data_IF_996954554608
#
_entry.id   IF_996954554608
#
_cell.length_a   1.000
_cell.length_b   1.000
_cell.length_c   1.000
_cell.angle_alpha   90.00
_cell.angle_beta   90.00
_cell.angle_gamma   90.00
#
_symmetry.space_group_name_H-M   'P 1'
#
loop_
_entity.id
_entity.type
_entity.pdbx_description
1 polymer ?
#
# COMPACT_ATOMS: atom_id res chain seq x y z
N UNK A 1 -23.86 -4.07 16.80
CA UNK A 1 -23.34 -3.20 17.04
C UNK A 1 -24.26 -1.76 17.46
N UNK A 2 -24.53 -1.34 18.50
CA UNK A 2 -25.35 -0.21 18.61
C UNK A 2 -24.58 1.22 18.58
N UNK A 3 -25.13 1.96 17.70
CA UNK A 3 -24.51 2.86 16.80
C UNK A 3 -23.77 3.92 18.21
N UNK A 4 -22.79 3.47 18.94
CA UNK A 4 -22.13 4.99 19.69
C UNK A 4 -21.90 5.84 18.88
N UNK A 5 -21.29 6.83 18.49
CA UNK A 5 -20.74 7.84 18.10
C UNK A 5 -18.70 7.92 18.48
N UNK A 6 -18.12 6.63 18.15
CA UNK A 6 -16.92 6.63 18.30
C UNK A 6 -16.03 7.21 16.92
N UNK A 7 -15.81 8.43 17.60
CA UNK A 7 -14.95 9.33 16.86
C UNK A 7 -13.60 8.95 16.06
N UNK A 8 -13.48 8.85 14.80
CA UNK A 8 -12.24 8.35 14.53
C UNK A 8 -11.61 9.42 14.07
N UNK A 9 -10.24 8.91 14.96
CA UNK A 9 -9.38 10.26 14.52
C UNK A 9 -8.31 10.11 13.38
N UNK A 10 -7.99 10.49 12.47
CA UNK A 10 -7.08 10.19 11.70
C UNK A 10 -5.47 11.60 11.84
N UNK A 11 -4.61 11.09 12.08
CA UNK A 11 -3.65 11.81 11.48
C UNK A 11 -3.05 12.59 10.33
N UNK A 12 -3.73 13.87 9.98
CA UNK A 12 -3.03 14.32 8.66
C UNK A 12 -1.94 14.87 8.64
N UNK A 13 -1.20 14.39 7.35
CA UNK A 13 -0.14 15.13 7.48
C UNK A 13 0.21 16.45 7.12
N UNK A 14 -1.01 17.05 6.34
CA UNK A 14 -0.98 18.36 5.86
C UNK A 14 -1.41 19.64 7.10
N UNK A 15 -2.00 19.11 8.27
CA UNK A 15 -2.17 20.09 9.40
C UNK A 15 -1.17 19.60 9.81
N UNK A 16 -0.34 18.61 10.25
CA UNK A 16 0.47 17.77 11.53
C UNK A 16 -0.13 17.45 12.79
N UNK A 17 -2.05 17.35 12.41
CA UNK A 17 -2.80 17.09 13.71
C UNK A 17 -3.25 15.74 13.26
N UNK A 18 -4.02 15.16 14.62
CA UNK A 18 -4.86 14.59 14.46
C UNK A 18 -6.25 15.25 14.84
N UNK A 19 -7.09 14.70 13.48
CA UNK A 19 -8.01 15.67 13.13
C UNK A 19 -9.71 14.40 13.46
N UNK A 20 -10.90 14.82 13.57
CA UNK A 20 -11.81 14.22 13.56
C UNK A 20 -12.09 13.70 12.11
N UNK A 21 -12.13 12.36 12.12
CA UNK A 21 -12.50 11.83 10.76
C UNK A 21 -13.57 12.32 10.15
N UNK A 22 -13.53 13.26 8.69
CA UNK A 22 -15.15 13.16 8.37
C UNK A 22 -15.00 13.42 7.21
N UNK A 23 -15.90 12.57 6.46
CA UNK A 23 -16.48 11.83 4.74
C UNK A 23 -16.36 13.06 4.07
N UNK A 24 -16.25 13.41 3.07
CA UNK A 24 -17.00 13.95 1.69
C UNK A 24 -18.90 13.59 1.40
N UNK A 25 -18.36 12.54 1.59
CA UNK A 25 -19.77 11.90 1.37
C UNK A 25 -20.32 10.89 2.53
N UNK A 26 -21.52 10.52 3.13
CA UNK A 26 -21.33 10.28 4.25
C UNK A 26 -21.68 8.76 3.78
N UNK A 27 -20.84 8.12 4.91
CA UNK A 27 -20.49 6.53 4.95
C UNK A 27 -19.88 6.25 3.38
N UNK A 28 -19.35 6.73 3.03
CA UNK A 28 -18.42 6.70 1.83
C UNK A 28 -16.93 6.93 1.93
N UNK A 29 -15.77 6.57 1.41
CA UNK A 29 -14.53 6.91 1.86
C UNK A 29 -13.93 6.48 0.48
N UNK A 30 -13.61 7.74 -0.07
CA UNK A 30 -12.07 7.62 -1.51
C UNK A 30 -10.97 7.88 -0.50
N UNK A 31 -10.15 6.69 -1.42
CA UNK A 31 -9.05 6.53 -0.82
C UNK A 31 -7.90 6.62 -1.89
N UNK A 32 -7.08 7.29 -2.40
CA UNK A 32 -5.98 6.94 -3.60
C UNK A 32 -4.47 6.68 -2.93
N UNK A 33 -3.94 5.56 -2.93
CA UNK A 33 -2.48 5.00 -2.90
C UNK A 33 -1.64 5.12 -3.69
N UNK A 34 -0.79 5.88 -3.45
CA UNK A 34 0.62 5.84 -4.92
C UNK A 34 1.22 4.44 -5.07
N UNK A 35 0.75 4.00 -5.62
CA UNK A 35 1.07 2.54 -6.38
C UNK A 35 2.98 2.50 -6.71
N UNK A 36 3.56 0.92 -6.92
CA UNK A 36 4.66 1.13 -7.28
C UNK A 36 5.25 1.25 -8.29
N UNK A 37 6.59 1.88 -9.41
CA UNK A 37 7.08 1.94 -10.38
C UNK A 37 7.31 0.40 -10.48
N UNK A 38 7.06 0.22 -11.62
CA UNK A 38 7.08 -1.60 -12.06
C UNK A 38 8.38 -1.96 -13.04
N UNK A 39 9.14 -0.95 -12.75
CA UNK A 39 10.81 -1.78 -13.39
C UNK A 39 11.55 -2.75 -12.44
N UNK A 40 11.12 -2.74 -11.08
CA UNK A 40 11.76 -3.82 -10.35
C UNK A 40 11.45 -3.96 -9.37
N UNK A 41 11.32 -5.81 -8.58
CA UNK A 41 10.84 -6.53 -7.33
C UNK A 41 10.69 -5.04 -6.40
N UNK A 42 9.41 -5.44 -5.62
CA UNK A 42 9.48 -4.42 -4.58
C UNK A 42 10.15 -5.06 -3.36
N UNK A 43 11.03 -3.93 -2.66
CA UNK A 43 10.96 -4.45 -1.66
C UNK A 43 9.95 -4.26 -0.38
N UNK A 44 10.76 -4.77 1.17
CA UNK A 44 9.94 -4.57 2.01
C UNK A 44 9.32 -3.13 2.97
N UNK A 45 10.28 -2.05 2.25
CA UNK A 45 9.97 -1.11 2.96
C UNK A 45 8.41 -0.50 1.81
N UNK A 46 8.56 -0.94 1.02
CA UNK A 46 7.31 -0.64 0.07
C UNK A 46 6.26 -1.54 0.63
N UNK A 47 6.27 -2.66 0.91
CA UNK A 47 5.26 -3.61 1.63
C UNK A 47 4.54 -3.34 2.92
N UNK A 48 5.50 -2.21 3.54
CA UNK A 48 4.72 -1.65 4.94
C UNK A 48 3.79 -0.28 4.80
N UNK A 49 3.84 -0.35 3.40
CA UNK A 49 2.64 1.53 2.97
C UNK A 49 1.86 0.69 2.52
N UNK A 50 1.92 -0.67 1.97
CA UNK A 50 0.75 -1.43 1.35
C UNK A 50 -0.07 -2.24 2.42
N UNK A 51 0.71 -2.18 3.42
CA UNK A 51 0.36 -3.45 5.07
C UNK A 51 -0.42 -2.62 5.76
N UNK A 52 0.07 -1.00 5.79
CA UNK A 52 -0.75 -0.16 6.89
C UNK A 52 -1.72 -0.03 5.91
N UNK A 53 -1.94 0.68 4.92
CA UNK A 53 -3.44 0.90 4.10
C UNK A 53 -4.10 -0.11 4.03
N UNK A 54 -3.81 -1.41 4.29
CA UNK A 54 -4.61 -2.59 4.13
C UNK A 54 -5.62 -2.79 5.36
N UNK A 55 -4.83 -2.31 6.41
CA UNK A 55 -5.36 -2.12 8.01
C UNK A 55 -6.35 -1.06 7.89
N UNK A 56 -5.90 -0.35 7.27
CA UNK A 56 -6.79 1.18 7.47
C UNK A 56 -8.27 0.92 6.49
N UNK A 57 -7.94 0.15 5.66
CA UNK A 57 -9.27 -0.10 4.60
C UNK A 57 -9.91 -1.05 4.89
N UNK A 58 -9.31 -2.04 5.59
CA UNK A 58 -9.84 -3.22 6.79
C UNK A 58 -10.54 -2.60 7.95
N UNK A 59 -10.25 -1.94 8.64
CA UNK A 59 -11.02 -1.41 9.75
C UNK A 59 -12.25 -0.26 9.13
N UNK A 60 -11.50 0.50 8.53
CA UNK A 60 -12.87 1.45 7.77
C UNK A 60 -13.59 0.88 7.45
N UNK A 61 -13.62 -0.50 6.66
CA UNK A 61 -14.82 -1.04 6.33
C UNK A 61 -15.76 -1.83 7.35
N UNK A 62 -14.65 -2.24 8.51
CA UNK A 62 -15.38 -2.78 9.46
C UNK A 62 -16.44 -2.05 10.44
N UNK A 63 -16.42 -0.37 10.29
CA UNK A 63 -16.60 0.17 11.33
C UNK A 63 -17.70 1.03 10.09
N UNK A 64 -18.20 -0.16 8.99
CA UNK A 64 -19.12 0.53 8.32
C UNK A 64 -19.21 1.54 7.49
N UNK A 65 -18.28 2.18 6.68
CA UNK A 65 -18.03 2.86 5.70
C UNK A 65 -17.75 1.80 4.48
N UNK A 66 -18.63 2.26 3.17
CA UNK A 66 -18.46 1.86 2.23
C UNK A 66 -16.75 2.80 1.03
N UNK A 67 -15.86 1.88 1.47
CA UNK A 67 -14.36 2.36 0.66
C UNK A 67 -14.14 1.68 -0.69
N UNK A 68 -14.11 2.97 -1.61
CA UNK A 68 -13.29 2.87 -2.65
C UNK A 68 -12.05 3.06 -2.42
N UNK A 69 -11.22 1.90 -2.77
CA UNK A 69 -9.58 2.09 -2.45
C UNK A 69 -9.12 2.07 -4.19
N UNK A 70 -8.38 3.29 -4.64
CA UNK A 70 -7.30 2.99 -5.75
C UNK A 70 -6.12 3.11 -5.58
N UNK A 71 -5.10 2.21 -6.38
CA UNK A 71 -3.59 2.62 -5.85
C UNK A 71 -2.98 2.23 -7.48
N UNK A 72 -2.73 2.91 -7.82
CA UNK A 72 -1.98 3.10 -9.46
C UNK A 72 -0.50 2.06 -9.65
N UNK A 73 -0.44 1.62 -10.60
CA UNK A 73 0.92 0.91 -11.34
C UNK A 73 1.65 1.99 -12.20
N UNK A 74 2.54 2.74 -11.76
CA UNK A 74 3.25 3.63 -12.81
C UNK A 74 4.17 2.71 -13.42
N UNK A 75 4.00 2.43 -14.92
CA UNK A 75 4.21 1.70 -15.58
C UNK A 75 5.20 2.45 -16.93
N UNK A 76 5.15 3.76 -16.01
CA UNK A 76 6.18 4.83 -17.99
C UNK A 76 6.78 5.83 -16.59
N UNK A 77 7.71 6.81 -18.03
CA UNK A 77 7.73 8.14 -17.49
C UNK A 77 8.66 8.12 -15.92
N UNK A 78 9.12 7.48 -15.50
CA UNK A 78 9.81 7.32 -13.98
C UNK A 78 11.50 7.91 -14.65
N UNK A 79 11.85 8.80 -14.91
CA UNK A 79 13.02 9.73 -15.01
C UNK A 79 13.62 10.22 -13.40
N UNK A 80 14.84 9.96 -13.17
CA UNK A 80 15.56 10.21 -12.34
C UNK A 80 16.04 11.83 -13.42
N UNK A 81 15.79 12.84 -12.05
CA UNK A 81 16.47 14.24 -12.87
C UNK A 81 17.67 14.05 -13.51
N UNK A 82 18.40 13.45 -12.87
CA UNK A 82 19.91 13.40 -13.78
C UNK A 82 20.03 12.03 -14.61
N UNK A 83 18.97 11.63 -14.84
CA UNK A 83 19.00 10.61 -16.20
C UNK A 83 18.23 10.59 -17.50
N UNK A 84 19.33 10.39 -18.51
CA UNK A 84 18.10 10.69 -19.46
C UNK A 84 16.97 9.36 -19.95
N UNK A 85 17.76 8.26 -19.08
CA UNK A 85 16.57 7.36 -19.60
C UNK A 85 15.63 7.15 -18.54
N UNK A 86 14.43 6.49 -18.84
CA UNK A 86 13.79 5.84 -18.07
C UNK A 86 13.56 4.79 -17.40
N UNK A 87 13.77 4.44 -16.20
CA UNK A 87 13.89 2.94 -15.56
C UNK A 87 13.30 1.50 -16.17
N UNK A 88 12.39 1.76 -16.71
CA UNK A 88 11.72 0.32 -17.63
C UNK A 88 12.60 0.15 -18.48
N UNK A 89 13.16 1.25 -19.09
CA UNK A 89 13.98 1.13 -20.51
C UNK A 89 14.80 0.92 -20.38
N UNK A 90 15.79 1.26 -19.02
CA UNK A 90 16.77 0.68 -18.75
C UNK A 90 17.26 -0.35 -18.40
N UNK A 91 15.92 -1.33 -17.44
CA UNK A 91 15.56 -2.34 -16.96
C UNK A 91 15.70 -3.72 -18.39
N UNK A 92 14.36 -3.28 -19.23
CA UNK A 92 14.30 -3.48 -20.39
C UNK A 92 15.26 -4.18 -21.63
N UNK A 93 17.22 -3.18 -21.52
CA UNK A 93 17.92 -3.59 -21.87
C UNK A 93 18.80 -4.84 -21.56
N UNK A 94 18.50 -4.22 -19.52
CA UNK A 94 19.52 -5.18 -18.90
C UNK A 94 19.20 -7.14 -19.07
N UNK A 95 17.62 -6.77 -18.63
CA UNK A 95 16.85 -8.24 -19.32
C UNK A 95 16.93 -8.65 -21.05
N UNK A 96 17.19 -7.94 -21.85
CA UNK A 96 16.71 -8.00 -23.05
C UNK A 96 15.82 -8.72 -23.47
N UNK A 97 14.91 -7.51 -22.89
CA UNK A 97 13.22 -7.84 -22.48
C UNK A 97 12.12 -6.56 -23.47
N UNK A 98 11.43 -6.52 -24.26
CA UNK A 98 10.28 -5.34 -24.10
C UNK A 98 10.24 -4.62 -22.95
N UNK A 99 10.05 -3.61 -23.11
CA UNK A 99 9.27 -2.82 -21.90
C UNK A 99 8.46 -2.81 -21.17
N UNK A 100 6.88 -3.57 -22.08
CA UNK A 100 5.88 -4.25 -21.75
C UNK A 100 6.05 -5.70 -20.83
N UNK A 101 7.14 -6.07 -21.27
CA UNK A 101 7.47 -7.77 -20.79
C UNK A 101 7.72 -7.39 -19.30
N UNK A 102 8.55 -6.18 -18.91
CA UNK A 102 8.90 -5.70 -17.75
C UNK A 102 8.37 -5.45 -16.71
N UNK A 103 7.15 -4.51 -17.17
CA UNK A 103 6.11 -4.09 -16.74
C UNK A 103 5.38 -5.57 -16.01
N UNK A 104 5.04 -6.34 -16.74
CA UNK A 104 4.06 -6.95 -16.70
C UNK A 104 4.90 -7.96 -15.71
N UNK A 105 5.91 -8.52 -15.87
CA UNK A 105 6.88 -9.36 -14.97
C UNK A 105 6.83 -8.86 -13.33
N UNK A 106 6.90 -7.64 -13.63
CA UNK A 106 7.31 -6.80 -12.12
C UNK A 106 5.71 -6.43 -11.71
N UNK A 107 4.88 -6.14 -12.20
CA UNK A 107 3.12 -6.03 -11.42
C UNK A 107 3.06 -7.22 -11.20
N UNK A 108 3.07 -8.65 -11.58
CA UNK A 108 2.51 -10.03 -11.32
C UNK A 108 3.43 -10.31 -10.11
N UNK A 109 4.75 -10.13 -9.94
CA UNK A 109 5.06 -9.79 -8.98
C UNK A 109 5.07 -9.46 -8.04
N UNK A 110 5.22 -8.06 -7.79
CA UNK A 110 4.16 -7.09 -7.19
C UNK A 110 3.05 -7.61 -6.10
N UNK A 111 2.02 -8.21 -7.19
CA UNK A 111 0.79 -8.76 -6.82
C UNK A 111 0.85 -9.89 -5.85
N UNK A 112 2.24 -11.00 -6.31
CA UNK A 112 1.79 -12.46 -5.50
C UNK A 112 2.36 -11.84 -4.39
N UNK A 113 3.31 -11.41 -4.16
CA UNK A 113 4.02 -10.56 -2.69
C UNK A 113 3.01 -10.08 -2.16
N UNK A 114 1.87 -9.26 -2.19
CA UNK A 114 1.21 -8.77 -1.71
C UNK A 114 -0.15 -9.63 -1.47
N UNK A 115 -0.27 -10.78 -2.01
CA UNK A 115 -1.13 -11.69 -1.66
C UNK A 115 -0.58 -12.64 -0.58
N UNK A 116 0.85 -12.61 -0.93
CA UNK A 116 1.28 -13.59 0.54
C UNK A 116 1.32 -13.15 1.60
N UNK A 117 1.22 -11.63 2.16
CA UNK A 117 0.75 -10.91 2.86
C UNK A 117 -0.85 -10.59 2.90
N UNK A 118 -1.63 -11.71 2.30
CA UNK A 118 -3.40 -11.55 2.80
C UNK A 118 -3.54 -9.91 2.50
N UNK A 119 -3.18 -9.23 2.18
CA UNK A 119 -3.61 -8.20 1.67
C UNK A 119 -4.56 -7.85 0.77
N UNK A 120 -5.76 -6.97 0.72
CA UNK A 120 -6.90 -6.56 0.37
C UNK A 120 -6.80 -6.06 -1.14
N UNK A 121 -6.86 -6.78 -2.33
CA UNK A 121 -6.86 -5.79 -3.50
C UNK A 121 -7.51 -4.48 -3.98
N UNK A 122 -7.35 -3.67 -4.52
CA UNK A 122 -7.52 -2.56 -5.05
C UNK A 122 -9.32 -2.35 -5.39
N UNK A 123 -9.98 -1.53 -5.40
CA UNK A 123 -10.95 -1.71 -5.94
C UNK A 123 -10.62 -1.42 -7.65
N UNK A 124 -9.82 -0.59 -7.82
CA UNK A 124 -9.45 -0.38 -8.84
C UNK A 124 -7.56 -0.21 -9.18
N UNK A 125 -6.91 -1.02 -9.82
CA UNK A 125 -5.66 -0.44 -10.08
C UNK A 125 -4.95 0.07 -11.52
N UNK A 126 -5.40 1.22 -11.20
CA UNK A 126 -5.20 1.83 -12.90
C UNK A 126 -3.78 1.80 -13.14
N UNK A 127 -3.37 2.14 -14.61
CA UNK A 127 -1.93 1.70 -15.22
C UNK A 127 -1.57 3.33 -15.79
N UNK A 128 -0.64 3.83 -15.54
CA UNK A 128 -0.41 5.63 -15.86
C UNK A 128 0.00 5.54 -17.21
N UNK A 129 0.20 4.35 -18.31
CA UNK A 129 -0.13 3.95 -19.58
C UNK A 129 -1.08 4.03 -19.78
N UNK A 130 -2.76 3.61 -19.31
CA UNK A 130 -3.69 2.84 -19.62
C UNK A 130 -4.49 4.58 -19.56
N UNK A 131 -3.85 5.74 -18.88
CA UNK A 131 -4.07 6.98 -18.65
C UNK A 131 -3.89 8.17 -19.18
N UNK A 132 -3.54 7.77 -20.63
CA UNK A 132 -2.39 8.96 -21.09
C UNK A 132 -3.06 10.38 -21.72
N UNK A 133 -4.24 10.08 -22.21
CA UNK A 133 -5.47 10.54 -22.37
C UNK A 133 -5.81 11.93 -21.67
N UNK A 134 -5.95 11.77 -19.61
CA UNK A 134 -6.44 12.08 -18.92
C UNK A 134 -5.32 12.97 -18.05
N UNK A 135 -4.13 12.34 -18.54
CA UNK A 135 -3.20 13.39 -18.06
C UNK A 135 -3.00 14.32 -19.20
N UNK A 136 -3.34 14.18 -20.51
CA UNK A 136 -2.77 15.37 -21.41
C UNK A 136 -3.71 16.15 -21.15
N UNK A 137 -5.28 16.58 -20.95
CA UNK A 137 -6.02 16.82 -20.62
C UNK A 137 -5.81 17.65 -19.73
N UNK A 138 -5.56 17.01 -18.46
CA UNK A 138 -5.25 17.77 -17.06
C UNK A 138 -4.09 18.38 -17.24
N UNK A 139 -2.89 18.35 -18.06
CA UNK A 139 -1.52 18.92 -18.38
C UNK A 139 -2.22 20.49 -19.60
N UNK A 140 -2.83 20.14 -20.56
CA UNK A 140 -3.72 21.39 -21.17
C UNK A 140 -4.52 22.41 -20.38
N UNK A 141 -5.26 21.77 -19.09
CA UNK A 141 -5.66 22.76 -18.23
C UNK A 141 -4.60 23.18 -17.25
N UNK A 142 -3.94 22.79 -16.87
CA UNK A 142 -2.55 23.60 -15.99
C UNK A 142 -2.16 24.99 -16.91
N UNK A 143 -1.79 24.27 -18.38
CA UNK A 143 -0.95 25.31 -19.31
C UNK A 143 -2.25 26.57 -19.72
N UNK A 144 -3.68 26.46 -19.98
CA UNK A 144 -4.79 26.92 -20.02
C UNK A 144 -4.86 28.09 -19.04
N UNK A 145 -4.82 27.53 -17.62
CA UNK A 145 -4.95 28.61 -16.42
C UNK A 145 -3.29 28.80 -16.23
N UNK A 146 -2.53 29.25 -16.51
CA UNK A 146 -1.13 29.89 -16.93
C UNK A 146 0.02 29.31 -16.27
N UNK A 147 -0.07 28.09 -15.48
CA UNK A 147 0.66 27.20 -14.86
C UNK A 147 1.79 26.21 -14.95
N UNK A 148 1.41 26.22 -16.88
CA UNK A 148 2.89 25.40 -17.17
C UNK A 148 3.14 26.35 -18.36
N UNK A 149 4.06 25.28 -18.87
CA UNK A 149 5.13 26.19 -20.44
C UNK A 149 4.84 25.02 -21.13
N UNK A 150 5.11 25.15 -22.76
CA UNK A 150 6.04 24.44 -23.59
C UNK A 150 7.02 24.91 -24.09
N UNK A 151 8.04 23.74 -24.04
CA UNK A 151 9.63 24.40 -24.09
C UNK A 151 9.85 23.23 -25.50
N UNK A 152 10.69 23.29 -26.62
CA UNK A 152 10.72 22.62 -26.97
C UNK A 152 10.37 21.19 -27.56
N UNK A 153 8.83 21.05 -27.30
CA UNK A 153 7.94 19.83 -27.66
C UNK A 153 7.96 19.12 -26.05
N UNK A 154 8.65 19.17 -24.85
CA UNK A 154 8.39 19.29 -23.43
C UNK A 154 7.64 20.53 -22.72
N UNK A 155 6.62 19.24 -21.71
CA UNK A 155 5.69 20.93 -20.85
C UNK A 155 6.40 20.87 -19.43
N UNK A 156 6.09 21.77 -18.60
CA UNK A 156 6.93 22.15 -17.49
C UNK A 156 5.78 22.90 -16.48
N UNK A 157 5.95 22.35 -15.67
CA UNK A 157 5.06 23.55 -14.36
C UNK A 157 5.91 24.71 -14.08
N UNK A 158 5.23 25.74 -14.19
CA UNK A 158 5.72 26.99 -14.07
C UNK A 158 5.78 27.38 -12.63
N UNK A 159 6.68 26.79 -11.64
CA UNK A 159 6.31 26.90 -10.08
C UNK A 159 6.57 28.44 -9.35
N UNK A 160 6.98 29.48 -10.35
CA UNK A 160 7.56 30.61 -9.34
C UNK A 160 6.31 31.45 -10.22
N UNK A 161 5.66 31.42 -11.33
CA UNK A 161 4.08 31.81 -11.62
C UNK A 161 3.28 31.14 -10.59
N UNK A 162 2.94 29.54 -10.15
CA UNK A 162 2.14 29.46 -9.47
C UNK A 162 1.91 30.27 -7.84
N UNK A 163 3.09 29.92 -7.38
CA UNK A 163 4.06 30.93 -5.97
C UNK A 163 3.50 32.11 -6.14
N UNK A 164 2.95 32.49 -6.68
CA UNK A 164 2.21 33.89 -7.00
C UNK A 164 0.90 33.85 -6.36
N UNK A 165 0.43 32.60 -6.46
CA UNK A 165 -1.42 33.05 -5.80
C UNK A 165 -1.07 31.78 -4.44
N UNK A 166 -0.21 30.62 -4.63
CA UNK A 166 -0.51 29.60 -3.68
C UNK A 166 1.29 29.04 -3.15
N UNK A 167 0.81 28.42 -1.78
CA UNK A 167 2.05 28.23 -1.54
C UNK A 167 2.47 26.17 -1.78
N UNK A 168 3.75 26.86 -2.18
CA UNK A 168 4.27 25.00 -2.75
C UNK A 168 4.77 24.56 -1.87
N UNK A 169 4.89 23.61 -1.35
CA UNK A 169 5.81 22.54 0.03
C UNK A 169 4.88 23.17 1.09
N UNK A 170 3.67 22.67 0.88
CA UNK A 170 2.77 22.73 2.28
C UNK A 170 2.76 21.39 2.97
N UNK A 171 2.56 20.36 2.01
CA UNK A 171 2.62 19.24 3.14
C UNK A 171 3.92 18.81 3.39
N UNK A 172 4.97 19.16 2.44
CA UNK A 172 6.40 19.02 3.52
C UNK A 172 7.06 19.57 4.36
N UNK A 173 6.07 20.86 4.84
CA UNK A 173 6.68 22.18 5.51
C UNK A 173 8.16 22.94 4.64
N UNK A 174 8.22 22.83 3.70
CA UNK A 174 9.37 23.38 2.64
C UNK A 174 9.37 24.64 2.30
N UNK A 175 10.42 25.36 2.58
CA UNK A 175 10.11 26.88 2.19
C UNK A 175 10.40 26.92 0.42
N UNK A 176 9.92 27.68 -0.47
CA UNK A 176 10.56 27.81 -1.70
C UNK A 176 12.22 28.10 -2.17
N UNK A 177 12.76 28.63 -1.05
CA UNK A 177 13.92 29.51 -0.68
C UNK A 177 15.17 27.99 -0.76
N UNK A 178 14.40 26.98 -0.07
CA UNK A 178 15.59 25.90 0.45
C UNK A 178 15.22 24.99 -1.10
N UNK A 179 13.83 24.70 -1.23
CA UNK A 179 13.98 23.96 -3.02
C UNK A 179 14.44 24.62 -4.19
N UNK A 180 14.67 25.92 -4.06
CA UNK A 180 15.54 26.92 -5.23
C UNK A 180 17.00 26.41 -4.57
N UNK A 181 17.34 26.65 -3.75
CA UNK A 181 18.46 26.24 -3.18
C UNK A 181 19.50 24.81 -3.48
N UNK A 182 18.37 23.92 -3.29
CA UNK A 182 18.89 22.12 -3.10
C UNK A 182 18.40 22.16 -5.24
N UNK A 183 17.90 22.51 -5.65
CA UNK A 183 17.80 22.52 -7.19
C UNK A 183 18.77 22.95 -8.19
N UNK A 184 19.30 24.13 -7.82
CA UNK A 184 20.63 24.94 -8.23
C UNK A 184 21.93 23.74 -8.23
N UNK A 185 21.89 22.85 -7.26
CA UNK A 185 22.90 21.76 -7.12
C UNK A 185 22.69 20.66 -8.10
N UNK A 186 21.43 20.65 -8.74
CA UNK A 186 21.00 19.84 -9.65
C UNK A 186 20.82 19.95 -10.76
N UNK A 187 22.56 20.14 -11.24
CA UNK A 187 22.43 20.19 -12.90
C UNK A 187 21.69 19.49 -13.90
N UNK A 188 21.19 20.12 -14.90
CA UNK A 188 21.15 20.00 -16.12
C UNK A 188 19.90 19.66 -16.89
N UNK A 189 18.87 20.95 -17.12
CA UNK A 189 18.35 21.16 -18.05
C UNK A 189 17.84 23.15 -18.72
N UNK A 190 18.87 23.28 -19.58
CA UNK A 190 18.72 24.03 -20.59
C UNK A 190 17.51 24.50 -21.34
N UNK A 191 16.87 23.45 -20.53
CA UNK A 191 15.41 23.43 -20.97
C UNK A 191 14.43 24.38 -20.33
N UNK A 192 14.23 24.02 -19.09
CA UNK A 192 13.36 25.11 -17.40
C UNK A 192 13.48 26.33 -17.96
N UNK A 193 12.39 26.88 -17.66
CA UNK A 193 12.59 28.15 -17.19
C UNK A 193 13.52 28.49 -15.74
N UNK A 194 13.02 27.95 -14.64
CA UNK A 194 13.81 28.11 -13.74
C UNK A 194 13.95 26.84 -13.29
N UNK A 195 15.35 26.56 -12.10
CA UNK A 195 15.60 24.94 -11.99
C UNK A 195 14.79 24.36 -11.66
N UNK A 196 13.88 24.91 -10.35
CA UNK A 196 12.57 24.02 -9.58
C UNK A 196 11.62 23.62 -9.84
N UNK A 197 11.50 24.18 -11.66
CA UNK A 197 9.91 23.67 -12.43
C UNK A 197 9.89 21.89 -12.91
N UNK A 198 8.99 21.77 -12.58
CA UNK A 198 8.84 20.20 -13.00
C UNK A 198 8.77 19.47 -14.19
N UNK A 199 8.70 18.95 -14.54
CA UNK A 199 8.28 17.96 -15.87
C UNK A 199 6.63 17.62 -15.79
N UNK A 200 5.99 17.52 -16.79
CA UNK A 200 4.50 17.47 -16.68
C UNK A 200 4.38 16.40 -18.44
N UNK A 201 4.94 16.73 -18.89
CA UNK A 201 5.31 16.35 -20.50
C UNK A 201 6.73 16.24 -21.01
N UNK A 202 7.25 14.67 -21.26
CA UNK A 202 8.88 15.02 -21.56
C UNK A 202 8.61 14.54 -23.35
N UNK A 203 9.41 15.67 -24.09
CA UNK A 203 9.74 14.96 -24.94
C UNK A 203 10.74 13.78 -25.32
N UNK A 204 9.80 12.90 -26.25
CA UNK A 204 10.18 11.60 -26.32
C UNK A 204 11.31 11.52 -27.51
N UNK A 205 12.84 10.69 -27.12
CA UNK A 205 13.86 10.99 -28.56
C UNK A 205 13.28 9.75 -29.83
N UNK A 206 14.34 10.07 -30.42
CA UNK A 206 13.68 8.80 -31.50
C UNK A 206 14.02 7.31 -31.43
N UNK A 207 14.90 7.13 -30.42
CA UNK A 207 14.50 5.75 -29.77
C UNK A 207 13.88 5.71 -28.79
N UNK A 208 13.32 6.70 -28.13
CA UNK A 208 11.98 5.87 -27.40
C UNK A 208 11.55 5.04 -27.48
N UNK A 209 11.46 4.11 -26.89
CA UNK A 209 10.18 3.04 -27.35
C UNK A 209 8.77 3.25 -26.78
N UNK A 210 8.62 3.79 -25.68
CA UNK A 210 7.23 4.36 -24.99
C UNK A 210 6.78 5.63 -25.05
N UNK A 211 6.27 6.08 -26.44
CA UNK A 211 6.37 7.50 -26.56
C UNK A 211 4.51 7.55 -27.12
N UNK A 212 4.04 8.97 -26.60
CA UNK A 212 2.55 8.86 -27.58
C UNK A 212 2.61 10.29 -27.80
N UNK A 213 1.67 10.35 -28.88
CA UNK A 213 1.18 11.40 -29.79
C UNK A 213 0.57 12.96 -28.76
N UNK A 214 0.83 13.71 -28.45
CA UNK A 214 0.45 14.79 -27.94
C UNK A 214 0.43 16.06 -28.15
N UNK A 215 -0.43 17.36 -28.13
CA UNK A 215 0.01 18.28 -28.84
C UNK A 215 0.74 19.38 -28.73
N UNK A 216 2.33 18.72 -28.16
CA UNK A 216 3.60 19.04 -28.24
C UNK A 216 4.31 18.14 -28.75
N UNK A 217 4.24 17.35 -29.33
CA UNK A 217 4.94 16.07 -30.16
C UNK A 217 4.77 14.82 -29.71
N UNK A 218 5.58 14.08 -29.86
CA UNK A 218 5.65 12.87 -29.03
C UNK A 218 6.53 13.00 -28.02
N UNK A 219 6.11 11.93 -27.05
CA UNK A 219 6.59 12.38 -25.17
C UNK A 219 5.73 11.37 -24.84
N UNK A 220 5.88 11.53 -23.66
CA UNK A 220 5.33 10.34 -22.33
C UNK A 220 5.40 11.55 -21.00
N UNK A 221 4.34 10.95 -20.49
CA UNK A 221 4.36 11.83 -19.17
C UNK A 221 5.40 11.94 -17.53
N UNK A 222 5.17 13.14 -17.20
CA UNK A 222 6.00 13.27 -15.98
C UNK A 222 5.40 12.39 -15.13
N UNK A 223 6.48 12.29 -14.09
CA UNK A 223 5.79 10.81 -12.65
C UNK A 223 4.65 11.49 -12.14
N UNK A 224 4.44 13.20 -11.69
CA UNK A 224 3.47 13.26 -10.80
C UNK A 224 2.28 13.55 -11.37
N UNK A 225 2.12 14.04 -12.65
CA UNK A 225 0.41 13.75 -13.42
C UNK A 225 0.00 13.11 -13.55
N UNK A 226 0.59 11.50 -13.72
CA UNK A 226 0.08 10.27 -13.53
C UNK A 226 -0.82 10.15 -12.11
N UNK A 227 -0.56 10.38 -11.08
CA UNK A 227 -1.55 9.89 -9.53
C UNK A 227 -2.70 11.23 -10.08
N UNK A 228 -2.31 12.66 -9.75
CA UNK A 228 -2.98 13.53 -10.13
C UNK A 228 -4.17 13.76 -11.16
N UNK A 229 -4.38 13.05 -12.35
CA UNK A 229 -4.74 12.23 -13.06
C UNK A 229 -5.48 11.40 -13.25
N UNK A 230 -5.51 10.01 -12.48
CA UNK A 230 -6.10 8.84 -12.22
C UNK A 230 -6.48 9.04 -11.07
N UNK A 231 -6.19 9.85 -9.90
CA UNK A 231 -6.78 9.98 -8.63
C UNK A 231 -8.30 11.06 -8.92
N UNK A 232 -8.31 11.94 -10.14
CA UNK A 232 -8.85 12.55 -10.41
C UNK A 232 -10.42 11.69 -10.85
N UNK A 233 -9.91 11.35 -11.99
CA UNK A 233 -10.47 10.14 -12.63
C UNK A 233 -11.73 9.49 -12.09
N UNK A 234 -10.72 8.66 -11.08
CA UNK A 234 -11.58 7.72 -10.37
C UNK A 234 -12.53 8.10 -8.64
N UNK A 235 -11.87 9.36 -8.24
CA UNK A 235 -12.57 9.73 -6.28
C UNK A 235 -12.82 11.13 -6.85
N UNK A 236 -12.68 11.66 -8.33
CA UNK A 236 -13.33 13.16 -8.41
C UNK A 236 -12.28 14.38 -8.05
N UNK A 237 -12.45 15.53 -8.33
CA UNK A 237 -11.57 16.46 -7.77
C UNK A 237 -11.26 16.27 -6.63
N UNK A 238 -11.92 15.76 -5.69
CA UNK A 238 -11.65 16.11 -4.21
C UNK A 238 -12.08 14.42 -3.78
N UNK A 239 -11.13 14.23 -2.79
CA UNK A 239 -11.87 12.94 -2.24
C UNK A 239 -11.03 12.71 -0.56
N UNK A 240 -11.43 11.63 0.02
CA UNK A 240 -11.01 11.26 1.42
C UNK A 240 -9.63 11.33 1.66
N UNK A 241 -9.09 10.44 1.29
CA UNK A 241 -7.75 10.20 1.76
C UNK A 241 -6.40 9.60 0.62
N UNK A 242 -5.58 10.45 0.91
CA UNK A 242 -4.42 10.21 0.08
C UNK A 242 -3.27 9.82 0.53
N UNK A 243 -2.65 8.42 0.11
CA UNK A 243 -1.81 8.25 0.84
C UNK A 243 -0.23 7.34 0.26
N UNK A 244 0.39 7.44 0.81
CA UNK A 244 1.83 6.80 0.50
C UNK A 244 3.01 7.05 1.13
N UNK A 245 4.32 5.89 0.83
CA UNK A 245 5.20 6.01 1.77
C UNK A 245 5.40 7.99 2.22
N UNK A 246 6.57 7.77 3.35
CA UNK A 246 7.19 9.50 3.75
C UNK A 246 8.03 9.81 2.81
N UNK A 247 8.73 9.22 1.91
CA UNK A 247 9.58 9.72 0.78
C UNK A 247 8.61 10.21 -0.31
N UNK A 248 7.37 10.27 -0.32
CA UNK A 248 6.57 10.38 -1.49
C UNK A 248 5.79 11.85 -1.31
N UNK A 249 6.01 11.89 0.10
CA UNK A 249 5.75 13.47 0.51
C UNK A 249 5.82 14.45 -0.25
N UNK A 250 7.82 14.73 -0.70
CA UNK A 250 8.14 15.34 -1.16
C UNK A 250 9.57 14.86 -2.42
N UNK A 251 8.99 15.06 -3.58
CA UNK A 251 8.62 16.13 -3.92
C UNK A 251 7.11 15.76 -4.77
N UNK A 252 6.76 14.41 -4.40
CA UNK A 252 5.77 13.88 -5.36
C UNK A 252 4.56 13.78 -5.00
N UNK A 253 3.94 14.17 -3.91
CA UNK A 253 2.77 14.52 -3.53
C UNK A 253 2.63 16.36 -3.22
N UNK A 254 3.35 17.18 -2.78
CA UNK A 254 3.54 18.57 -3.13
C UNK A 254 2.89 18.73 -4.19
N UNK A 255 3.94 18.09 -5.73
CA UNK A 255 3.61 18.60 -6.82
C UNK A 255 2.26 17.85 -7.20
N UNK A 256 1.51 16.98 -6.77
CA UNK A 256 0.44 16.28 -6.82
C UNK A 256 -0.83 17.52 -6.44
N UNK A 257 -0.64 17.98 -5.07
CA UNK A 257 -1.12 19.77 -4.57
C UNK A 257 -1.34 20.30 -5.83
N UNK A 258 0.14 20.87 -6.03
CA UNK A 258 0.46 21.83 -7.41
C UNK A 258 -0.60 21.68 -8.11
N UNK A 259 -0.44 20.50 -8.76
CA UNK A 259 -1.08 19.98 -10.28
C UNK A 259 -3.00 20.31 -9.87
N UNK A 260 -3.13 19.80 -8.44
CA UNK A 260 -4.90 19.91 -8.54
C UNK A 260 -5.46 21.51 -8.13
N UNK A 261 -4.34 22.15 -7.61
CA UNK A 261 -4.88 23.83 -7.06
C UNK A 261 -4.63 24.49 -8.21
N UNK A 262 -3.76 24.03 -9.50
CA UNK A 262 -3.70 24.73 -10.81
C UNK A 262 -4.90 24.62 -11.91
N UNK A 263 -5.32 23.28 -11.35
CA UNK A 263 -6.76 23.07 -12.16
C UNK A 263 -8.30 23.34 -11.70
N UNK A 264 -8.10 22.90 -10.00
CA UNK A 264 -9.28 22.96 -9.63
C UNK A 264 -9.30 24.13 -8.42
N UNK A 265 -8.17 25.00 -8.18
CA UNK A 265 -7.94 25.67 -7.30
C UNK A 265 -8.42 25.00 -5.78
N UNK A 266 -8.32 24.01 -5.62
CA UNK A 266 -8.33 22.99 -4.01
C UNK A 266 -7.55 22.08 -3.93
N UNK A 267 -7.48 21.51 -3.06
CA UNK A 267 -6.37 20.56 -2.66
C UNK A 267 -6.91 19.14 -2.61
N UNK A 268 -6.76 18.11 -3.60
CA UNK A 268 -7.38 17.24 -4.11
C UNK A 268 -7.74 15.93 -2.93
N UNK A 269 -7.03 16.20 -1.39
CA UNK A 269 -7.54 15.11 -0.51
C UNK A 269 -7.97 15.86 0.65
N UNK A 270 -8.31 15.55 1.55
CA UNK A 270 -8.69 15.77 3.12
C UNK A 270 -7.79 15.22 4.18
N UNK A 271 -7.73 14.13 4.01
CA UNK A 271 -6.60 13.60 5.06
C UNK A 271 -5.06 13.18 3.73
N UNK A 272 -4.33 13.52 4.43
CA UNK A 272 -2.61 12.88 3.60
C UNK A 272 -2.47 11.75 4.86
N UNK A 273 -2.31 10.58 4.27
CA UNK A 273 -1.75 9.64 5.24
C UNK A 273 -0.31 9.22 5.18
N UNK A 274 0.84 9.46 5.84
CA UNK A 274 2.17 8.40 5.39
C UNK A 274 2.74 7.72 5.98
N UNK A 275 2.98 6.45 5.46
CA UNK A 275 3.85 5.38 6.43
C UNK A 275 5.43 6.09 6.37
N UNK A 276 5.84 5.63 7.72
CA UNK A 276 7.19 6.01 8.17
C UNK A 276 7.92 4.85 7.30
N UNK A 277 9.50 5.17 7.41
CA UNK A 277 10.33 3.83 6.63
C UNK A 277 10.64 2.75 7.51
N UNK A 278 10.81 1.63 7.01
CA UNK A 278 11.41 0.73 7.32
C UNK A 278 12.92 0.47 7.40
N UNK A 279 13.55 0.32 8.66
CA UNK A 279 15.59 0.26 8.42
C UNK A 279 15.48 -1.35 8.62
N UNK A 280 16.98 -1.69 8.10
CA UNK A 280 17.23 -2.84 8.47
C UNK A 280 18.75 -2.69 9.46
N UNK A 281 18.39 -3.57 10.48
CA UNK A 281 19.92 -3.91 11.49
C UNK A 281 20.09 -1.95 11.75
N UNK A 282 19.17 -1.20 12.23
CA UNK A 282 19.38 0.45 12.52
C UNK A 282 19.61 0.97 11.06
N UNK A 283 19.91 0.34 9.64
CA UNK A 283 19.94 1.71 9.00
C UNK A 283 19.17 1.62 7.56
N UNK A 284 18.77 2.89 6.96
CA UNK A 284 17.99 3.00 5.83
C UNK A 284 18.20 1.66 4.85
N UNK A 285 16.73 1.18 4.48
CA UNK A 285 16.99 0.03 3.29
C UNK A 285 17.45 1.05 2.47
N UNK A 286 18.41 0.43 1.34
CA UNK A 286 18.56 1.26 0.01
C UNK A 286 19.41 -0.14 -0.88
N UNK A 287 19.17 0.08 -2.08
CA UNK A 287 20.17 -0.81 -3.14
C UNK A 287 21.48 -0.22 -3.41
N UNK A 288 21.71 1.31 -3.05
CA UNK A 288 22.89 1.82 -3.39
C UNK A 288 23.73 1.20 -2.25
N UNK A 289 23.13 1.30 -0.95
CA UNK A 289 24.24 0.56 -0.18
C UNK A 289 23.90 -0.70 0.22
N UNK A 290 23.82 -1.51 -0.92
CA UNK A 290 23.66 -3.34 -0.54
C UNK A 290 22.87 -3.73 1.09
N UNK A 291 22.68 -2.90 1.37
CA UNK A 291 21.50 -3.04 2.48
C UNK A 291 19.77 -3.18 2.30
N UNK A 292 19.69 -4.27 1.45
CA UNK A 292 18.03 -4.25 1.24
C UNK A 292 18.07 -6.18 1.22
N UNK A 293 16.47 -6.47 1.57
CA UNK A 293 16.50 -7.78 1.96
C UNK A 293 14.86 -8.06 0.71
N UNK A 294 14.75 -8.37 -0.09
CA UNK A 294 13.35 -8.81 -0.66
C UNK A 294 12.34 -9.81 0.27
N UNK A 295 11.27 -9.41 -0.05
CA UNK A 295 10.13 -10.46 0.82
C UNK A 295 10.06 -12.13 0.63
N UNK A 296 10.81 -12.13 -0.90
CA UNK A 296 10.67 -13.60 -1.15
C UNK A 296 12.27 -14.22 0.01
N UNK A 297 12.98 -13.31 -0.27
CA UNK A 297 14.13 -14.13 0.43
C UNK A 297 14.54 -14.27 1.92
N UNK A 298 13.39 -12.98 2.18
CA UNK A 298 12.94 -12.67 3.79
C UNK A 298 11.89 -14.25 4.27
N UNK A 299 10.85 -14.81 3.10
CA UNK A 299 9.96 -16.11 3.02
C UNK A 299 10.86 -17.26 3.48
N UNK A 300 11.99 -17.69 2.16
CA UNK A 300 12.50 -18.53 2.27
C UNK A 300 14.21 -18.56 3.07
N UNK A 301 13.97 -17.68 3.41
CA UNK A 301 15.74 -17.92 4.67
C UNK A 301 17.24 -17.54 3.39
N UNK A 302 17.02 -17.27 2.19
CA UNK A 302 17.79 -17.25 1.24
C UNK A 302 18.20 -15.68 1.60
N UNK A 303 19.62 -15.38 2.55
CA UNK A 303 19.70 -14.07 2.33
C UNK A 303 20.95 -13.90 3.92
N UNK A 304 22.29 -13.61 3.54
CA UNK A 304 22.92 -13.38 5.05
C UNK A 304 22.45 -12.69 6.07
N UNK A 305 21.40 -12.07 5.66
CA UNK A 305 21.14 -10.69 6.85
C UNK A 305 19.85 -11.49 7.81
N UNK A 306 19.59 -12.95 7.73
CA UNK A 306 18.33 -13.34 8.44
C UNK A 306 19.11 -15.10 8.77
N UNK A 307 18.74 -15.22 9.70
CA UNK A 307 19.18 -16.90 10.25
C UNK A 307 18.14 -17.76 9.40
N UNK A 308 16.91 -17.51 8.88
CA UNK A 308 16.36 -18.59 8.95
C UNK A 308 14.98 -17.67 7.84
N UNK A 309 13.80 -18.61 6.92
CA UNK A 309 13.20 -18.46 6.73
C UNK A 309 11.73 -18.09 7.23
N UNK A 310 10.64 -17.15 7.24
CA UNK A 310 10.01 -16.27 8.24
C UNK A 310 8.35 -16.35 7.30
N UNK A 311 7.32 -17.05 8.04
CA UNK A 311 5.90 -16.72 7.32
C UNK A 311 5.80 -15.14 7.38
N UNK A 312 5.57 -15.00 6.03
CA UNK A 312 4.84 -13.81 5.66
C UNK A 312 3.74 -13.07 6.80
N UNK A 313 3.01 -13.66 7.58
CA UNK A 313 2.12 -13.19 8.72
C UNK A 313 3.08 -12.72 10.09
N UNK A 314 4.28 -13.52 9.47
CA UNK A 314 4.95 -12.68 11.10
C UNK A 314 5.75 -11.39 10.82
N UNK A 315 5.81 -11.29 9.47
CA UNK A 315 6.79 -10.44 8.90
C UNK A 315 5.80 -9.25 9.04
N UNK A 316 4.27 -9.74 8.43
CA UNK A 316 3.19 -8.58 8.97
C UNK A 316 2.98 -8.23 10.17
N UNK A 317 2.93 -9.20 11.10
CA UNK A 317 2.72 -9.31 12.78
C UNK A 317 4.19 -8.13 13.25
N UNK A 318 5.29 -8.43 12.69
CA UNK A 318 6.22 -6.95 12.84
C UNK A 318 6.19 -5.58 12.48
N UNK A 319 5.21 -5.64 11.18
CA UNK A 319 5.03 -4.22 10.80
C UNK A 319 3.99 -3.66 11.22
N UNK A 320 3.10 -4.39 11.85
CA UNK A 320 2.14 -3.79 12.83
C UNK A 320 2.79 -3.47 14.74
N UNK A 321 3.67 -4.12 15.17
CA UNK A 321 4.37 -3.44 16.08
C UNK A 321 4.52 -2.31 15.91
N UNK A 322 5.30 -1.62 15.15
CA UNK A 322 5.17 0.16 15.10
C UNK A 322 4.37 0.79 14.68
N UNK A 323 3.89 1.96 14.86
CA UNK A 323 2.56 2.44 14.56
C UNK A 323 3.42 3.10 13.07
N UNK A 324 2.37 3.20 12.27
CA UNK A 324 2.62 3.34 10.55
C UNK A 324 3.34 4.50 10.33
N UNK A 325 3.03 5.46 11.58
CA UNK A 325 3.91 6.49 11.27
C UNK A 325 5.28 6.69 12.07
N UNK A 326 5.80 5.54 13.08
CA UNK A 326 7.10 5.63 13.16
C UNK A 326 7.62 4.73 12.56
N UNK A 327 8.76 5.19 12.71
CA UNK A 327 10.20 4.29 12.25
C UNK A 327 10.11 2.62 12.31
N UNK A 328 10.41 1.70 11.97
CA UNK A 328 10.60 0.36 12.41
C UNK A 328 11.54 -0.47 11.73
N UNK A 329 12.29 -0.89 12.79
CA UNK A 329 13.48 -1.72 12.74
C UNK A 329 13.23 -2.90 12.12
N UNK A 330 13.81 -3.75 11.01
CA UNK A 330 14.11 -4.99 11.28
C UNK A 330 15.18 -5.87 11.22
N UNK A 331 15.44 -7.01 12.28
CA UNK A 331 16.12 -7.49 12.40
C UNK A 331 16.13 -9.35 12.71
N UNK A 332 17.30 -9.60 12.95
CA UNK A 332 16.74 -11.08 13.31
C UNK A 332 16.00 -11.30 14.92
N UNK A 333 16.41 -10.34 15.89
CA UNK A 333 15.69 -10.43 16.91
C UNK A 333 14.34 -10.36 16.79
N UNK A 334 13.92 -8.89 16.26
CA UNK A 334 12.35 -8.72 15.91
C UNK A 334 11.88 -9.26 15.38
N UNK A 335 12.36 -10.34 14.28
CA UNK A 335 11.47 -11.27 14.20
C UNK A 335 11.05 -12.43 14.86
N UNK A 336 12.10 -12.79 15.05
CA UNK A 336 12.34 -13.94 16.37
C UNK A 336 11.22 -13.58 17.17
N UNK A 337 11.19 -12.50 17.73
CA UNK A 337 10.26 -11.75 18.95
C UNK A 337 8.54 -12.18 18.20
N UNK A 338 8.57 -11.48 17.05
CA UNK A 338 7.52 -11.22 16.57
C UNK A 338 7.13 -12.80 16.44
N UNK A 339 7.52 -13.41 15.56
CA UNK A 339 6.84 -15.01 15.85
C UNK A 339 6.76 -15.57 16.75
N UNK A 340 7.36 -15.41 17.87
CA UNK A 340 6.49 -15.77 18.97
C UNK A 340 5.28 -15.07 19.37
N UNK A 341 5.30 -14.01 18.95
CA UNK A 341 3.90 -13.08 19.64
C UNK A 341 3.08 -13.35 18.73
N UNK A 342 2.90 -13.95 17.69
CA UNK A 342 1.82 -13.92 16.23
C UNK A 342 1.49 -15.75 16.57
N UNK A 343 2.41 -16.42 17.23
CA UNK A 343 2.11 -17.88 17.42
C UNK A 343 1.16 -17.57 18.54
N UNK A 344 1.65 -16.83 19.39
CA UNK A 344 0.80 -17.20 20.94
C UNK A 344 -0.58 -16.48 20.65
N UNK A 345 -0.82 -15.21 20.23
CA UNK A 345 -1.87 -14.21 19.56
C UNK A 345 -3.14 -15.95 19.07
N UNK A 346 -2.69 -16.75 17.78
CA UNK A 346 -2.73 -17.34 16.74
C UNK A 346 -2.97 -18.49 17.76
N UNK A 347 -2.34 -19.34 18.61
CA UNK A 347 -2.55 -19.96 19.68
C UNK A 347 -3.92 -20.21 20.40
N UNK A 348 -3.70 -18.62 21.59
CA UNK A 348 -4.70 -18.19 21.73
C UNK A 348 -5.96 -18.06 21.47
N UNK A 349 -6.42 -17.63 19.57
CA UNK A 349 -7.11 -17.67 19.34
C UNK A 349 -7.68 -19.41 19.11
N UNK A 350 -7.28 -19.97 18.77
CA UNK A 350 -7.90 -21.95 18.74
C UNK A 350 -7.64 -22.37 20.00
N UNK A 351 -7.00 -21.70 21.07
CA UNK A 351 -7.80 -22.19 22.40
C UNK A 351 -8.82 -21.82 23.15
N UNK A 352 -9.85 -21.10 21.97
CA UNK A 352 -11.27 -20.51 23.07
C UNK A 352 -11.99 -21.79 22.29
N UNK A 353 -11.24 -22.71 21.25
CA UNK A 353 -12.58 -23.94 20.65
C UNK A 353 -12.25 -25.11 21.63
N UNK A 354 -11.46 -24.94 22.89
CA UNK A 354 -11.21 -26.24 24.07
C UNK A 354 -12.08 -25.34 24.97
N UNK A 355 -11.89 -24.64 25.44
CA UNK A 355 -12.48 -23.81 26.48
C UNK A 355 -14.00 -24.36 27.31
N UNK A 356 -14.10 -24.87 28.46
CA UNK A 356 -15.18 -25.38 29.37
C UNK A 356 -16.01 -23.89 29.33
N UNK A 357 -17.44 -24.02 28.92
CA UNK A 357 -18.26 -23.00 29.58
C UNK A 357 -18.56 -23.02 31.14
N UNK A 358 -19.01 -22.56 31.76
CA UNK A 358 -19.85 -22.46 33.49
C UNK A 358 -21.11 -21.52 33.08
N UNK A 359 -21.80 -22.09 34.23
CA UNK A 359 -22.49 -20.71 34.39
C UNK A 359 -22.27 -19.53 34.69
N UNK A 360 -21.23 -19.08 35.28
CA UNK A 360 -20.68 -18.07 35.61
C UNK A 360 -20.32 -17.16 33.95
N UNK A 361 -20.94 -15.98 33.43
CA UNK A 361 -20.53 -15.04 32.69
C UNK A 361 -19.05 -14.39 33.25
N UNK A 362 -17.86 -13.71 32.36
CA UNK A 362 -17.32 -12.93 32.47
C UNK A 362 -17.28 -11.90 31.65
N UNK A 363 -17.05 -10.75 32.46
CA UNK A 363 -17.30 -9.59 31.55
C UNK A 363 -15.97 -8.63 31.30
N UNK A 364 -14.95 -9.22 31.79
CA UNK A 364 -13.58 -8.57 31.86
C UNK A 364 -13.57 -8.67 30.23
N UNK A 365 -13.33 -9.52 28.97
CA UNK A 365 -13.14 -9.48 27.49
C UNK A 365 -14.25 -8.32 26.75
N UNK A 366 -14.95 -7.83 27.14
CA UNK A 366 -15.64 -6.89 27.02
C UNK A 366 -15.12 -5.30 27.05
N UNK A 367 -14.56 -4.69 28.39
CA UNK A 367 -13.33 -3.90 28.41
C UNK A 367 -12.28 -4.12 27.80
N UNK A 368 -11.70 -5.03 27.91
CA UNK A 368 -10.64 -5.27 26.72
C UNK A 368 -10.83 -5.03 25.45
N UNK A 369 -11.81 -5.50 24.52
CA UNK A 369 -12.76 -5.22 23.25
C UNK A 369 -12.32 -4.08 23.04
N UNK A 370 -13.45 -3.26 24.28
CA UNK A 370 -13.44 -1.51 24.54
C UNK A 370 -12.52 -1.18 23.86
N UNK A 371 -11.26 -1.32 24.17
CA UNK A 371 -9.52 -0.93 24.31
C UNK A 371 -9.24 -1.45 23.01
N UNK A 372 -9.40 -2.32 22.46
CA UNK A 372 -8.95 -2.70 21.13
C UNK A 372 -9.48 -1.51 20.31
N UNK A 373 -11.11 -1.68 20.13
CA UNK A 373 -11.48 -0.48 19.17
C UNK A 373 -11.00 0.69 19.48
N UNK A 374 -10.71 1.19 20.53
CA UNK A 374 -10.60 2.44 21.02
C UNK A 374 -8.60 3.00 20.12
N UNK A 375 -8.57 1.68 20.48
CA UNK A 375 -6.52 1.89 19.90
C UNK A 375 -6.73 2.08 18.52
N UNK A 376 -7.80 1.78 17.64
CA UNK A 376 -8.11 1.53 16.29
C UNK A 376 -8.68 2.87 15.68
N UNK A 377 -9.34 3.50 16.66
CA UNK A 377 -10.26 4.83 16.63
C UNK A 377 -9.24 5.62 16.61
N UNK A 378 -8.21 5.75 17.16
CA UNK A 378 -7.18 6.57 17.49
C UNK A 378 -5.94 6.57 16.38
N UNK A 379 -5.82 6.78 15.27
CA UNK A 379 -5.32 7.10 14.51
C UNK A 379 -4.24 5.59 13.96
N UNK A 380 -5.48 4.48 13.59
CA UNK A 380 -4.94 3.02 13.51
C UNK A 380 -3.96 2.10 14.37
N UNK A 381 -3.75 2.83 15.60
CA UNK A 381 -3.15 2.48 16.65
C UNK A 381 -3.00 0.67 16.58
N UNK A 382 -2.41 0.40 15.35
CA UNK A 382 -2.12 -1.09 15.92
C UNK A 382 -1.05 -1.70 16.91
N UNK A 383 0.10 -0.93 17.56
CA UNK A 383 0.81 -1.58 18.36
C UNK A 383 -0.24 -1.74 19.72
N UNK A 384 -0.99 -0.87 20.35
CA UNK A 384 -1.32 -0.70 21.29
C UNK A 384 -2.75 -1.80 20.94
N UNK A 385 -3.44 -1.51 19.72
CA UNK A 385 -4.03 -3.10 19.28
C UNK A 385 -3.72 -4.19 19.80
N UNK A 386 -2.33 -4.17 19.61
CA UNK A 386 -1.36 -5.85 20.11
C UNK A 386 -1.78 -6.34 21.02
N UNK A 387 -1.01 -5.05 21.89
CA UNK A 387 -1.41 -5.38 23.37
C UNK A 387 -1.94 -5.41 23.91
N UNK A 388 -3.66 -4.70 23.59
CA UNK A 388 -4.51 -5.37 24.11
C UNK A 388 -4.92 -6.67 23.95
N UNK A 389 -5.08 -7.32 22.51
CA UNK A 389 -4.97 -8.54 22.18
C UNK A 389 -4.02 -9.61 23.36
N UNK A 390 -3.20 -9.12 23.66
CA UNK A 390 -2.08 -10.08 24.48
C UNK A 390 -2.75 -10.02 25.82
N UNK A 391 -3.51 -9.22 26.09
CA UNK A 391 -4.67 -8.79 27.56
C UNK A 391 -5.70 -10.01 27.02
N UNK A 392 -6.35 -9.89 25.96
CA UNK A 392 -7.13 -11.06 25.66
C UNK A 392 -6.62 -12.58 25.82
N UNK A 393 -5.55 -12.56 25.36
CA UNK A 393 -4.44 -13.64 25.01
C UNK A 393 -4.49 -14.65 26.40
N UNK A 394 -4.02 -13.64 27.66
CA UNK A 394 -3.93 -13.87 28.82
C UNK A 394 -5.39 -14.07 29.42
N UNK A 395 -6.18 -13.80 29.61
CA UNK A 395 -7.17 -13.89 29.91
C UNK A 395 -8.09 -15.47 29.62
N UNK A 396 -7.48 -15.70 28.20
CA UNK A 396 -7.74 -17.31 27.46
C UNK A 396 -7.44 -18.04 28.28
N UNK A 397 -5.78 -17.77 28.69
CA UNK A 397 -5.18 -18.74 29.05
C UNK A 397 -5.24 -19.23 30.33
N UNK A 398 -6.08 -17.59 31.26
CA UNK A 398 -6.30 -18.10 32.83
C UNK A 398 -7.72 -18.88 32.41
N UNK A 399 -8.75 -18.76 31.82
CA UNK A 399 -9.73 -19.62 31.79
C UNK A 399 -9.54 -21.19 31.47
N UNK A 400 -8.52 -20.84 30.43
CA UNK A 400 -8.15 -22.29 30.00
C UNK A 400 -7.84 -22.78 31.35
N UNK A 401 -6.90 -22.59 32.56
CA UNK A 401 -6.24 -23.33 33.72
C UNK A 401 -7.37 -23.15 34.94
N UNK A 402 -8.48 -23.01 34.51
CA UNK A 402 -9.60 -22.64 35.59
C UNK A 402 -9.81 -21.56 36.62
N UNK A 403 -8.74 -20.54 36.30
CA UNK A 403 -8.48 -19.34 37.10
C UNK A 403 -9.92 -18.49 37.29
N UNK A 404 -10.44 -18.51 35.86
CA UNK A 404 -11.64 -17.31 35.34
C UNK A 404 -12.36 -18.05 34.97
N UNK A 405 -13.98 -18.15 34.75
CA UNK A 405 -14.75 -18.47 34.15
C UNK A 405 -15.58 -18.09 33.28
N UNK A 406 -16.25 -18.78 32.34
CA UNK A 406 -17.07 -18.11 31.11
C UNK A 406 -18.36 -18.37 30.55
N UNK A 407 -18.98 -17.74 30.51
CA UNK A 407 -20.03 -18.77 30.37
C UNK A 407 -20.11 -19.19 28.09
N UNK A 408 -21.18 -19.99 27.80
CA UNK A 408 -21.05 -20.27 26.24
C UNK A 408 -21.40 -19.43 25.40
N UNK A 409 -22.39 -18.26 25.77
CA UNK A 409 -22.82 -16.87 25.36
C UNK A 409 -20.87 -16.38 25.04
N UNK A 410 -20.64 -15.99 26.06
CA UNK A 410 -19.23 -15.23 26.53
C UNK A 410 -18.00 -15.91 24.96
N UNK A 411 -17.99 -16.96 25.62
CA UNK A 411 -17.17 -17.88 24.92
C UNK A 411 -17.31 -17.55 22.95
N UNK A 412 -18.74 -17.46 22.70
CA UNK A 412 -19.07 -17.50 21.39
C UNK A 412 -18.67 -16.25 20.75
N UNK A 413 -19.38 -15.08 21.75
CA UNK A 413 -18.58 -13.61 21.76
C UNK A 413 -17.28 -13.30 21.80
N UNK A 414 -16.22 -14.13 22.73
CA UNK A 414 -14.87 -13.70 22.46
C UNK A 414 -14.39 -14.41 21.16
N UNK A 415 -14.41 -15.39 20.70
CA UNK A 415 -14.34 -15.85 19.03
C UNK A 415 -14.80 -15.06 18.12
N UNK A 416 -15.50 -14.08 17.93
CA UNK A 416 -15.93 -13.18 16.97
C UNK A 416 -14.76 -12.07 16.93
N UNK A 417 -14.91 -11.79 18.58
CA UNK A 417 -14.22 -10.29 18.33
C UNK A 417 -12.67 -11.11 18.55
N UNK A 418 -11.79 -12.05 18.11
CA UNK A 418 -10.90 -12.44 18.11
C UNK A 418 -10.17 -12.86 16.62
N UNK A 419 -11.60 -13.01 16.05
CA UNK A 419 -11.75 -13.05 14.53
C UNK A 419 -11.86 -11.78 13.96
N UNK A 420 -12.57 -11.18 14.72
CA UNK A 420 -12.59 -9.78 13.68
C UNK A 420 -11.34 -8.71 14.07
N UNK A 421 -11.00 -9.02 14.66
CA UNK A 421 -9.59 -8.28 15.05
C UNK A 421 -8.09 -8.91 14.54
N UNK A 422 -8.12 -10.38 14.80
CA UNK A 422 -7.20 -10.56 14.01
C UNK A 422 -7.14 -11.01 12.32
N UNK A 423 -7.80 -11.15 12.20
CA UNK A 423 -8.49 -12.05 10.51
C UNK A 423 -9.41 -10.79 10.00
N UNK A 424 -10.53 -9.86 10.14
CA UNK A 424 -11.13 -9.13 9.26
C UNK A 424 -10.14 -8.03 9.15
N UNK A 425 -9.84 -7.77 10.62
CA UNK A 425 -8.96 -6.13 11.01
C UNK A 425 -7.72 -6.32 10.30
N UNK A 426 -6.53 -7.20 11.13
CA UNK A 426 -5.54 -7.44 10.87
C UNK A 426 -5.32 -8.25 9.88
N UNK A 427 -5.46 -9.09 9.46
CA UNK A 427 -5.70 -9.84 7.67
C UNK A 427 -4.83 -10.58 7.95
N UNK A 428 -4.78 -11.56 9.32
CA UNK A 428 -3.85 -12.64 9.42
C UNK A 428 -5.09 -13.69 8.68
N UNK A 429 -3.71 -14.72 7.55
CA UNK A 429 -4.17 -15.83 7.57
C UNK A 429 -4.53 -17.39 8.50
N UNK A 430 -5.08 -17.92 8.40
CA UNK A 430 -4.98 -19.08 9.52
C UNK A 430 -4.45 -20.18 8.67
N UNK A 431 -3.17 -20.89 9.24
CA UNK A 431 -2.98 -22.08 8.02
C UNK A 431 -3.46 -23.29 7.84
N UNK A 432 -4.86 -23.31 8.36
CA UNK A 432 -5.67 -24.19 7.87
C UNK A 432 -6.10 -23.52 6.28
N UNK A 433 -6.14 -22.66 6.22
CA UNK A 433 -6.73 -22.19 4.60
C UNK A 433 -5.41 -22.42 3.87
N UNK A 434 -4.36 -22.25 4.34
CA UNK A 434 -3.59 -22.72 3.15
C UNK A 434 -3.68 -24.40 2.81
N UNK A 435 -3.34 -25.41 3.62
CA UNK A 435 -3.29 -26.29 3.42
C UNK A 435 -4.91 -26.89 2.63
N UNK A 436 -5.91 -26.31 3.08
CA UNK A 436 -7.01 -26.79 2.56
C UNK A 436 -7.02 -26.58 0.86
N UNK A 437 -6.37 -25.25 0.48
CA UNK A 437 -6.05 -24.84 -0.48
C UNK A 437 -5.21 -26.07 -1.59
N UNK A 438 -4.70 -26.86 -0.89
CA UNK A 438 -3.04 -27.37 -1.31
C UNK A 438 -4.17 -28.91 -1.51
N UNK A 439 -4.39 -28.92 -0.45
CA UNK A 439 -5.43 -30.25 0.07
C UNK A 439 -6.17 -30.86 -1.12
N UNK A 440 -7.14 -29.50 -1.47
CA UNK A 440 -8.52 -29.18 -2.28
C UNK A 440 -8.14 -29.39 -3.52
N UNK A 441 -6.37 -28.81 -3.89
CA UNK A 441 -5.81 -28.42 -5.67
C UNK A 441 -5.30 -30.53 -5.89
N UNK A 442 -5.09 -30.66 -5.03
CA UNK A 442 -4.32 -32.30 -5.03
C UNK A 442 -5.17 -32.84 -5.28
N UNK A 443 -6.36 -32.87 -4.64
CA UNK A 443 -7.66 -34.34 -4.13
C UNK A 443 -8.15 -33.19 -6.04
N UNK A 444 -8.04 -32.22 -6.53
CA UNK A 444 -8.87 -31.75 -7.68
C UNK A 444 -8.23 -32.43 -8.60
N UNK A 445 -6.98 -32.54 -8.95
CA UNK A 445 -5.89 -32.93 -9.90
C UNK A 445 -6.03 -34.60 -9.99
N UNK A 446 -6.37 -35.49 -8.51
CA UNK A 446 -6.50 -36.63 -8.60
C UNK A 446 -7.66 -37.34 -9.17
N UNK A 447 -8.82 -36.19 -8.98
CA UNK A 447 -10.29 -36.84 -9.66
C UNK A 447 -10.22 -36.36 -10.72
N UNK A 448 -8.91 -35.37 -11.16
CA UNK A 448 -9.18 -35.16 -12.85
C UNK A 448 -8.29 -36.23 -13.64
N UNK A 449 -7.08 -36.76 -12.83
CA UNK A 449 -6.32 -38.16 -13.34
C UNK A 449 -7.54 -38.99 -13.31
N UNK A 450 -7.86 -39.66 -12.87
CA UNK A 450 -8.60 -40.85 -12.53
C UNK A 450 -9.78 -40.70 -13.64
N UNK A 451 -10.87 -39.24 -13.52
CA UNK A 451 -11.72 -38.90 -15.13
C UNK A 451 -11.24 -39.33 -16.25
N UNK A 452 -9.74 -38.48 -16.40
CA UNK A 452 -8.89 -39.18 -17.94
C UNK A 452 -8.96 -40.38 -17.90
N UNK A 453 -8.34 -41.08 -17.11
CA UNK A 453 -7.89 -42.78 -17.18
C UNK A 453 -9.41 -43.36 -17.19
N UNK A 454 -10.24 -42.71 -16.97
CA UNK A 454 -11.42 -43.75 -17.14
C UNK A 454 -12.06 -43.25 -18.67
N UNK A 455 -12.07 -42.10 -18.75
CA UNK A 455 -12.08 -41.97 -20.68
C UNK A 455 -11.29 -42.41 -21.44
N UNK A 456 -10.45 -42.66 -21.15
CA UNK A 456 -9.26 -43.17 -22.40
C UNK A 456 -9.50 -44.86 -21.95
N UNK A 457 -9.89 -45.25 -21.11
CA UNK A 457 -10.36 -46.93 -20.88
C UNK A 457 -11.63 -47.08 -21.51
N UNK A 458 -12.46 -46.51 -21.83
CA UNK A 458 -13.80 -46.32 -22.11
C UNK A 458 -14.21 -46.17 -23.74
N UNK A 459 -13.25 -45.65 -24.40
CA UNK A 459 -13.42 -45.54 -25.73
C UNK A 459 -13.15 -46.49 -26.68
N UNK A 460 -14.21 -47.14 -27.65
CA UNK A 460 -14.45 -48.37 -28.03
C UNK A 460 -13.08 -48.16 -29.35
N UNK A 461 -12.20 -48.98 -29.35
CA UNK A 461 -11.46 -49.16 -30.66
C UNK A 461 -11.95 -49.68 -31.47
N UNK A 462 -12.92 -48.47 -32.32
CA UNK A 462 -13.34 -48.86 -33.78
C UNK A 462 -12.00 -48.73 -34.74
N UNK A 463 -11.43 -50.39 -35.13
CA UNK A 463 -11.14 -50.88 -36.19
C UNK A 463 -12.16 -51.03 -36.79
N UNK A 464 -12.38 -51.15 -38.29
CA UNK A 464 -13.33 -51.80 -38.75
C UNK A 464 -13.30 -50.89 -40.64
N UNK A 465 -12.61 -50.95 -41.26
CA UNK A 465 -12.37 -50.82 -42.72
C UNK A 465 -12.58 -49.61 -43.41
#
# INVERSE_FOLDING_TARGET
>A
MSSSNKNLKIYNSLSQKKEDFKTLNPSKVGIYVCGPTVYNKVHLGNCRTFISFDLIVRFLKHIGYDVRYVRNITDVGHLEESEEEDKILKRAKIEKLEPMEVVQKYTNDFREVLNKFNLLSPNIEPTATGHIIEQIEMIEMIIDNGYAYEKNGSVYFDLMNFTKKYKYGKLSNRNLDDIINESRELFGSDEKKNPQDFALWKKASSSHIMKWKSPWGYGFPGWHIECSAMSHKYLGKKFDIHGGGMDLKFPHHDCEIAQSEAVYNQNPANYWVHTNMLTLNGRKMSKSTENFILPENLFSGESDMIEKGYNPMVVKFLMYQAHYRNTLDLSNESLLASEKGYNKLMQSFFDIDILKPSEKGNDKYKLIVDKCYNSMLDDFNSPKLISHLFELSKLIEDIKKEKEFISKKDIDNLRNYMKVFLIDILGFSTHKNIERKVVNKDKLIDALIDTVSYTHLTLPTNREV
#
